data_IF_519310137512
#
_entry.id   IF_519310137512
#
_cell.length_a   1.000
_cell.length_b   1.000
_cell.length_c   1.000
_cell.angle_alpha   90.00
_cell.angle_beta   90.00
_cell.angle_gamma   90.00
#
_symmetry.space_group_name_H-M   'P 1'
#
loop_
_entity.id
_entity.type
_entity.pdbx_description
1 polymer ?
#
# COMPACT_ATOMS: atom_id res chain seq x y z
N UNK A 1 61.15 17.96 49.29
CA UNK A 1 60.63 17.32 49.28
C UNK A 1 59.70 18.10 48.20
N UNK A 2 59.66 17.94 46.68
CA UNK A 2 58.81 18.43 46.19
C UNK A 2 57.94 17.82 45.11
N UNK A 3 56.13 17.91 45.52
CA UNK A 3 55.45 17.49 45.29
C UNK A 3 54.90 17.91 43.95
N UNK A 4 54.63 16.65 43.06
CA UNK A 4 54.49 16.54 41.81
C UNK A 4 52.96 16.86 41.64
N UNK A 5 52.37 18.04 41.19
CA UNK A 5 50.82 17.95 40.58
C UNK A 5 50.51 17.58 39.14
N UNK A 6 50.09 15.84 38.73
CA UNK A 6 50.01 15.98 37.67
C UNK A 6 48.57 17.13 37.52
N UNK A 7 48.36 17.18 36.47
CA UNK A 7 47.28 17.68 36.00
C UNK A 7 46.77 17.32 34.82
N UNK A 8 45.71 16.32 35.30
CA UNK A 8 44.76 15.57 34.54
C UNK A 8 43.69 16.51 33.90
N UNK A 9 44.03 17.18 32.83
CA UNK A 9 43.61 17.81 31.50
C UNK A 9 42.71 16.85 31.20
N UNK A 10 41.31 16.54 31.60
CA UNK A 10 40.16 15.49 31.18
C UNK A 10 39.33 16.18 29.94
N UNK A 11 39.73 15.82 28.78
CA UNK A 11 39.59 16.45 27.40
C UNK A 11 38.25 15.72 27.44
N UNK A 12 37.47 15.60 27.96
CA UNK A 12 35.85 15.49 27.93
C UNK A 12 35.43 15.77 25.87
N UNK A 13 36.15 15.63 25.10
CA UNK A 13 35.37 15.67 23.78
C UNK A 13 33.53 15.42 23.69
N UNK A 14 33.03 15.59 24.21
CA UNK A 14 31.73 14.98 24.08
C UNK A 14 31.28 15.48 22.49
N UNK A 15 31.24 14.01 21.89
CA UNK A 15 30.77 13.85 20.44
C UNK A 15 29.64 14.07 20.54
N UNK A 16 29.17 15.49 20.23
CA UNK A 16 28.11 15.78 19.94
C UNK A 16 27.91 15.09 18.14
N UNK A 17 27.57 14.00 18.74
CA UNK A 17 26.92 13.50 17.52
C UNK A 17 25.73 14.21 17.31
N UNK A 18 25.30 14.75 16.35
CA UNK A 18 23.62 15.21 15.74
C UNK A 18 23.09 14.36 15.66
N UNK A 19 21.97 13.91 16.60
CA UNK A 19 21.29 12.91 16.82
C UNK A 19 20.21 13.46 15.82
N UNK A 20 20.09 13.26 14.65
CA UNK A 20 19.27 13.55 13.35
C UNK A 20 17.77 12.61 14.23
N UNK A 21 16.87 13.59 14.77
CA UNK A 21 15.62 12.35 14.65
C UNK A 21 15.08 11.57 13.12
N UNK A 22 15.80 10.23 13.09
CA UNK A 22 15.38 9.08 12.34
C UNK A 22 13.75 9.43 12.67
N UNK A 23 13.20 10.50 11.29
CA UNK A 23 12.24 10.59 11.11
C UNK A 23 11.23 9.21 10.82
N UNK A 24 11.25 8.47 11.67
CA UNK A 24 10.16 6.95 11.37
C UNK A 24 9.06 7.46 10.49
N UNK A 25 8.98 7.10 9.34
CA UNK A 25 7.91 7.65 8.53
C UNK A 25 6.76 6.26 9.14
N UNK A 26 6.14 6.78 9.35
CA UNK A 26 4.86 6.04 9.55
C UNK A 26 4.83 4.75 8.36
N UNK A 27 3.98 3.57 8.92
CA UNK A 27 3.25 3.14 8.51
C UNK A 27 2.80 3.10 6.92
N UNK A 28 2.12 4.15 6.84
CA UNK A 28 1.15 4.43 5.63
C UNK A 28 1.77 6.03 5.21
N UNK A 29 2.48 6.33 5.64
CA UNK A 29 3.17 7.46 4.92
C UNK A 29 3.31 7.75 3.25
N UNK A 30 3.62 6.62 2.81
CA UNK A 30 3.96 6.52 1.86
C UNK A 30 2.65 6.09 -0.04
N UNK A 31 1.66 5.92 1.39
CA UNK A 31 0.65 6.00 0.59
C UNK A 31 -0.14 7.74 0.76
N UNK A 32 -1.20 7.38 -0.03
CA UNK A 32 -1.96 8.61 -0.32
C UNK A 32 -3.77 8.31 0.35
N UNK A 33 -4.24 9.47 0.85
CA UNK A 33 -5.39 9.39 1.41
C UNK A 33 -6.49 9.32 0.61
N UNK A 34 -7.69 8.49 0.04
CA UNK A 34 -8.05 7.89 -1.26
C UNK A 34 -9.50 8.70 -0.33
N UNK A 35 -10.07 9.69 0.42
CA UNK A 35 -11.21 10.00 0.48
C UNK A 35 -11.84 10.90 -0.91
N UNK A 36 -12.65 10.47 -0.95
CA UNK A 36 -13.84 10.97 -2.24
C UNK A 36 -13.43 10.28 -3.05
N UNK A 37 -12.36 9.29 -3.51
CA UNK A 37 -11.78 8.79 -4.52
C UNK A 37 -12.34 7.35 -4.39
N UNK A 38 -12.58 6.80 -3.23
CA UNK A 38 -12.47 5.71 -2.90
C UNK A 38 -13.39 6.02 -1.47
N UNK A 39 -14.38 5.15 -1.21
CA UNK A 39 -15.15 4.46 0.40
C UNK A 39 -15.07 3.15 0.97
N UNK A 40 -15.10 3.10 2.12
CA UNK A 40 -15.05 2.04 2.63
C UNK A 40 -16.51 1.89 3.05
N UNK A 41 -17.07 0.04 2.47
CA UNK A 41 -18.06 -0.58 2.52
C UNK A 41 -18.18 -1.42 3.74
N UNK A 42 -19.04 -0.93 5.18
CA UNK A 42 -18.63 -1.78 5.97
C UNK A 42 -19.98 -2.78 6.45
N UNK A 43 -19.87 -3.78 6.38
CA UNK A 43 -21.06 -5.19 6.82
C UNK A 43 -21.06 -5.61 8.35
N UNK A 44 -21.82 -5.23 9.35
CA UNK A 44 -21.95 -6.24 9.88
C UNK A 44 -22.08 -7.68 10.29
N UNK A 45 -21.36 -8.37 9.98
CA UNK A 45 -21.14 -9.91 9.75
C UNK A 45 -21.89 -10.97 10.86
N UNK A 46 -21.35 -10.55 12.32
CA UNK A 46 -21.52 -10.85 13.29
C UNK A 46 -21.52 -10.81 14.71
N UNK A 47 -22.57 -10.49 15.56
CA UNK A 47 -22.68 -9.82 17.01
C UNK A 47 -22.31 -11.06 18.09
N UNK A 48 -21.46 -11.30 18.96
CA UNK A 48 -20.93 -12.10 19.86
C UNK A 48 -21.33 -10.82 20.95
N UNK A 49 -22.83 -11.22 21.83
CA UNK A 49 -23.13 -10.52 22.62
C UNK A 49 -22.86 -10.91 24.05
N UNK A 50 -22.03 -12.06 24.14
CA UNK A 50 -21.32 -12.99 25.59
C UNK A 50 -20.29 -11.99 25.21
N UNK A 51 -19.35 -11.78 24.68
CA UNK A 51 -18.03 -10.94 24.70
C UNK A 51 -18.05 -9.66 23.86
N UNK A 52 -19.50 -9.15 23.97
CA UNK A 52 -19.59 -7.84 23.43
C UNK A 52 -18.57 -7.56 22.33
N UNK A 53 -18.51 -8.19 21.59
CA UNK A 53 -17.47 -8.26 20.21
C UNK A 53 -18.35 -8.35 19.09
N UNK A 54 -18.11 -7.28 18.16
CA UNK A 54 -18.80 -7.07 16.96
C UNK A 54 -17.67 -7.19 15.57
N UNK A 55 -17.98 -8.35 14.53
CA UNK A 55 -17.19 -8.35 13.46
C UNK A 55 -17.62 -7.97 11.98
N UNK A 56 -17.01 -7.29 11.72
CA UNK A 56 -17.49 -6.45 10.18
C UNK A 56 -16.71 -6.88 9.36
N UNK A 57 -17.07 -7.15 8.10
CA UNK A 57 -16.58 -7.11 6.67
C UNK A 57 -16.83 -5.80 6.03
N UNK A 58 -15.67 -5.41 5.89
CA UNK A 58 -15.10 -3.74 5.59
C UNK A 58 -14.33 -4.19 3.65
N UNK A 59 -14.98 -3.52 2.92
CA UNK A 59 -14.54 -3.73 1.60
C UNK A 59 -14.09 -2.29 1.26
N UNK A 60 -13.53 -1.90 0.46
CA UNK A 60 -13.29 -0.73 -0.35
C UNK A 60 -14.01 -0.88 -1.98
N UNK A 61 -14.56 0.73 -2.54
CA UNK A 61 -15.10 0.67 -3.28
C UNK A 61 -14.71 2.11 -4.28
N UNK A 62 -13.85 1.78 -5.20
CA UNK A 62 -13.85 2.56 -6.36
C UNK A 62 -14.41 3.44 -6.37
N UNK A 63 -14.80 4.39 -6.14
CA UNK A 63 -15.93 5.96 -6.49
C UNK A 63 -15.00 6.42 -7.87
N UNK A 64 -13.46 6.25 -8.13
CA UNK A 64 -13.05 7.16 -9.35
C UNK A 64 -12.46 6.60 -10.68
N UNK A 65 -12.15 6.94 -11.75
CA UNK A 65 -12.08 6.39 -12.88
C UNK A 65 -10.57 5.68 -13.11
N UNK A 66 -9.69 6.18 -11.88
CA UNK A 66 -8.44 5.83 -11.26
C UNK A 66 -8.58 3.80 -10.70
N UNK A 67 -7.45 3.37 -11.71
CA UNK A 67 -7.19 2.06 -11.30
C UNK A 67 -6.04 1.98 -10.01
N UNK A 68 -6.80 1.53 -8.96
CA UNK A 68 -5.55 1.52 -7.29
C UNK A 68 -5.12 0.20 -7.32
N UNK A 69 -3.48 0.15 -6.61
CA UNK A 69 -2.85 -0.87 -6.34
C UNK A 69 -3.41 -1.92 -5.40
N UNK A 70 -4.11 -3.14 -5.62
CA UNK A 70 -4.73 -3.37 -4.61
C UNK A 70 -3.81 -4.16 -3.51
N UNK A 71 -2.69 -4.29 -3.64
CA UNK A 71 -1.54 -4.43 -2.41
C UNK A 71 -1.96 -3.60 -1.12
N UNK A 72 -1.65 -2.66 -1.82
CA UNK A 72 -1.52 -1.29 -1.52
C UNK A 72 -2.53 -0.18 -0.40
N UNK A 73 -3.40 -0.95 -0.55
CA UNK A 73 -5.15 -0.73 -0.26
C UNK A 73 -5.36 -1.07 1.28
N UNK A 74 -5.50 -0.42 2.68
CA UNK A 74 -5.06 -0.16 3.78
C UNK A 74 -6.87 0.74 4.03
N UNK A 75 -7.11 0.24 5.27
CA UNK A 75 -8.13 1.10 5.94
C UNK A 75 -8.27 1.34 7.03
N UNK A 76 -7.96 2.80 7.72
CA UNK A 76 -8.18 2.76 8.93
C UNK A 76 -8.88 3.18 9.60
N UNK A 77 -9.14 2.87 10.93
CA UNK A 77 -10.71 3.02 11.90
C UNK A 77 -10.16 4.96 11.92
N UNK A 78 -10.93 5.42 11.78
CA UNK A 78 -10.98 7.18 11.92
C UNK A 78 -11.54 6.91 13.02
N UNK A 79 -13.01 7.28 13.17
CA UNK A 79 -14.01 7.47 14.33
C UNK A 79 -14.88 6.50 14.55
N UNK A 80 -15.95 6.36 15.25
CA UNK A 80 -17.59 5.49 15.43
C UNK A 80 -18.68 6.81 15.59
N UNK A 81 -19.65 6.56 14.63
CA UNK A 81 -20.79 7.34 14.61
C UNK A 81 -21.82 6.06 15.23
N UNK A 82 -23.19 7.54 15.19
CA UNK A 82 -24.09 6.60 15.35
C UNK A 82 -24.27 6.00 16.45
N UNK A 83 -23.68 6.71 17.63
CA UNK A 83 -23.98 5.95 18.94
C UNK A 83 -25.29 5.94 19.68
N UNK A 84 -25.92 4.30 19.64
CA UNK A 84 -27.16 4.63 20.55
C UNK A 84 -26.85 4.36 22.02
N UNK A 85 -27.99 4.96 22.86
CA UNK A 85 -28.31 4.84 24.12
C UNK A 85 -28.60 5.92 24.79
N UNK A 86 -29.37 6.45 25.83
CA UNK A 86 -30.11 7.16 26.49
C UNK A 86 -29.36 8.45 27.48
N UNK A 87 -27.85 7.78 27.57
CA UNK A 87 -27.18 8.64 28.64
C UNK A 87 -26.32 9.57 27.94
N UNK A 88 -25.76 9.44 26.92
CA UNK A 88 -24.81 9.96 26.27
C UNK A 88 -24.70 11.10 25.57
N UNK A 89 -25.05 11.88 25.65
CA UNK A 89 -24.99 13.30 25.27
C UNK A 89 -23.26 13.89 25.18
N UNK A 90 -22.82 13.81 26.42
CA UNK A 90 -21.48 13.76 25.98
C UNK A 90 -20.41 12.94 25.75
N UNK A 91 -20.73 11.93 24.85
CA UNK A 91 -19.66 10.67 24.47
C UNK A 91 -19.12 10.98 22.81
N UNK A 92 -17.97 11.61 23.20
CA UNK A 92 -17.28 11.82 21.31
C UNK A 92 -16.52 10.75 20.69
N UNK A 93 -16.41 10.65 19.70
CA UNK A 93 -16.22 9.79 18.96
C UNK A 93 -14.80 8.97 19.76
N UNK A 94 -13.84 10.27 20.02
CA UNK A 94 -12.55 9.57 20.28
C UNK A 94 -12.80 9.19 21.74
N UNK A 95 -13.53 9.50 22.58
CA UNK A 95 -13.53 8.50 23.74
C UNK A 95 -13.85 7.10 23.75
N UNK A 96 -14.61 6.91 22.51
CA UNK A 96 -15.12 5.69 22.27
C UNK A 96 -14.27 4.73 21.69
N UNK A 97 -13.45 5.73 20.54
CA UNK A 97 -12.65 4.35 20.32
C UNK A 97 -11.28 4.05 21.19
N UNK A 98 -11.22 4.87 21.89
CA UNK A 98 -10.58 4.86 22.96
C UNK A 98 -10.83 3.46 24.06
N UNK A 99 -11.80 3.54 24.31
CA UNK A 99 -12.27 2.11 25.10
C UNK A 99 -12.67 0.87 24.23
N UNK A 100 -12.46 0.79 22.81
CA UNK A 100 -12.79 -0.41 21.72
C UNK A 100 -11.40 -1.15 22.02
N UNK A 101 -11.56 -2.14 22.34
CA UNK A 101 -10.32 -2.80 21.82
C UNK A 101 -10.69 -3.33 20.37
N UNK A 102 -9.84 -3.03 19.75
CA UNK A 102 -9.25 -3.28 18.23
C UNK A 102 -8.62 -4.50 17.70
N UNK A 103 -8.89 -5.84 17.59
CA UNK A 103 -8.31 -7.27 17.30
C UNK A 103 -8.05 -7.62 16.19
N UNK A 104 -7.54 -8.15 15.50
CA UNK A 104 -6.30 -8.27 14.46
C UNK A 104 -5.94 -7.25 13.39
N UNK A 105 -5.79 -6.17 13.58
CA UNK A 105 -5.33 -5.44 13.20
C UNK A 105 -4.07 -5.33 12.23
N UNK A 106 -3.40 -5.42 11.34
CA UNK A 106 -2.22 -5.23 11.27
C UNK A 106 -1.46 -4.27 11.76
N UNK A 107 -1.49 -3.18 12.33
CA UNK A 107 -0.66 -2.06 12.94
C UNK A 107 -1.23 -0.92 13.38
N UNK A 108 -0.93 0.21 13.56
CA UNK A 108 -1.22 1.55 14.19
C UNK A 108 -0.59 3.03 13.59
N UNK A 109 -1.05 3.77 12.96
CA UNK A 109 -0.82 4.72 12.32
C UNK A 109 -0.08 5.95 13.73
N UNK A 110 0.43 6.89 13.12
CA UNK A 110 1.54 7.58 14.50
C UNK A 110 0.37 7.60 15.18
N UNK A 111 -0.43 8.29 14.83
CA UNK A 111 -1.65 8.78 15.63
C UNK A 111 -2.50 7.82 16.72
N UNK A 112 -1.97 6.76 16.55
CA UNK A 112 -2.64 5.67 17.26
C UNK A 112 -3.65 4.83 16.92
N UNK A 113 -4.24 5.21 15.51
CA UNK A 113 -5.79 4.68 14.72
C UNK A 113 -4.94 3.31 14.41
N UNK A 114 -5.80 2.02 14.92
CA UNK A 114 -5.81 0.91 14.14
C UNK A 114 -6.08 0.75 12.26
N UNK A 115 -5.30 0.59 12.01
CA UNK A 115 -5.44 -0.08 10.41
C UNK A 115 -5.46 -1.33 9.91
N UNK A 116 -6.28 -1.83 9.01
CA UNK A 116 -6.28 -2.86 8.22
C UNK A 116 -5.45 -3.24 7.06
N UNK A 117 -5.11 -4.33 6.68
CA UNK A 117 -4.51 -4.38 4.94
C UNK A 117 -5.93 -4.89 4.59
N UNK A 118 -5.90 -4.28 3.06
CA UNK A 118 -7.70 -4.81 2.14
C UNK A 118 -7.11 -6.17 1.37
N UNK A 119 -7.81 -7.04 1.60
CA UNK A 119 -7.30 -8.34 0.55
C UNK A 119 -7.56 -7.76 -0.79
N UNK A 120 -6.10 -8.00 -2.25
CA UNK A 120 -6.57 -7.74 -3.41
C UNK A 120 -7.34 -8.50 -4.12
N UNK A 121 -7.29 -9.72 -3.77
CA UNK A 121 -8.50 -10.22 -4.57
C UNK A 121 -7.92 -11.13 -5.70
N UNK A 122 -8.73 -11.35 -6.38
CA UNK A 122 -8.19 -12.64 -7.80
C UNK A 122 -7.65 -11.51 -8.61
N UNK A 123 -7.91 -10.27 -8.50
CA UNK A 123 -7.03 -8.78 -9.21
C UNK A 123 -6.05 -8.50 -8.64
N UNK A 124 -5.25 -8.25 -9.03
CA UNK A 124 -3.49 -7.51 -8.55
C UNK A 124 -4.72 -5.85 -7.96
N UNK A 125 -5.52 -5.53 -9.29
CA UNK A 125 -5.57 -3.97 -9.06
C UNK A 125 -6.94 -3.79 -8.70
N UNK A 126 -7.44 -2.67 -7.95
CA UNK A 126 -8.82 -2.28 -7.88
C UNK A 126 -9.44 -1.50 -8.74
N UNK A 127 -9.85 -1.86 -10.01
CA UNK A 127 -10.63 -1.18 -11.48
C UNK A 127 -11.38 -0.11 -10.47
N UNK A 128 -11.82 1.15 -12.23
CA UNK A 128 -12.96 1.46 -11.59
C UNK A 128 -14.29 1.06 -11.24
N UNK A 129 -14.96 1.72 -10.71
CA UNK A 129 -16.47 1.42 -9.96
C UNK A 129 -16.26 -0.08 -9.44
N UNK A 130 -15.34 -0.65 -9.42
CA UNK A 130 -14.99 -2.25 -8.73
C UNK A 130 -14.78 -2.00 -7.11
N UNK A 131 -14.99 -3.02 -6.45
CA UNK A 131 -15.35 -3.41 -5.14
C UNK A 131 -14.09 -4.39 -4.85
N UNK A 132 -12.78 -4.24 -3.79
CA UNK A 132 -12.27 -5.18 -2.85
C UNK A 132 -13.34 -6.53 -2.63
N UNK A 133 -11.98 -7.48 -2.24
CA UNK A 133 -12.70 -8.61 -1.29
C UNK A 133 -12.80 -7.77 0.31
N UNK A 134 -13.60 -8.18 1.71
CA UNK A 134 -13.79 -7.64 2.66
C UNK A 134 -12.36 -7.97 3.40
N UNK A 135 -11.96 -7.28 4.27
CA UNK A 135 -10.95 -7.44 5.36
C UNK A 135 -11.94 -7.55 6.42
N UNK A 136 -11.56 -8.64 7.23
CA UNK A 136 -12.41 -8.93 8.65
C UNK A 136 -11.67 -8.05 9.51
N UNK A 137 -12.63 -6.84 10.16
CA UNK A 137 -12.85 -6.26 10.83
C UNK A 137 -13.57 -6.44 12.22
N UNK A 138 -12.65 -7.11 13.47
CA UNK A 138 -12.92 -6.86 15.04
C UNK A 138 -12.93 -5.79 16.18
N UNK A 139 -14.37 -5.52 16.71
CA UNK A 139 -14.22 -4.97 17.39
C UNK A 139 -14.51 -5.31 18.49
N UNK A 140 -14.50 -4.93 19.63
CA UNK A 140 -14.86 -5.60 21.27
C UNK A 140 -15.08 -4.02 21.99
N UNK A 141 -15.88 -4.15 22.54
CA UNK A 141 -16.65 -2.88 23.31
C UNK A 141 -17.08 -3.27 24.95
N UNK A 142 -16.06 -3.27 25.77
CA UNK A 142 -15.61 -3.50 26.83
C UNK A 142 -16.68 -3.33 28.10
N UNK A 143 -17.34 -1.87 27.61
CA UNK A 143 -18.21 -1.13 28.03
C UNK A 143 -19.87 -1.78 27.96
N UNK A 144 -20.10 -2.86 27.21
CA UNK A 144 -21.24 -3.17 26.67
C UNK A 144 -22.09 -2.17 25.70
N UNK A 145 -21.64 -1.26 25.31
CA UNK A 145 -22.36 0.05 24.63
C UNK A 145 -22.67 -0.86 23.14
N UNK A 146 -23.83 -0.26 23.55
CA UNK A 146 -25.42 -0.41 22.88
C UNK A 146 -24.83 -0.76 20.84
N UNK A 147 -25.08 0.20 20.60
CA UNK A 147 -24.82 0.51 18.89
C UNK A 147 -23.82 1.36 18.61
N UNK A 148 -22.85 1.14 17.93
CA UNK A 148 -22.13 1.73 17.06
C UNK A 148 -22.21 1.57 15.44
N UNK A 149 -21.38 2.79 14.44
CA UNK A 149 -21.37 2.50 13.47
C UNK A 149 -19.76 2.57 12.95
N UNK A 150 -18.74 1.89 12.95
CA UNK A 150 -17.31 2.01 12.56
C UNK A 150 -16.88 2.90 10.74
N UNK A 151 -16.07 4.05 11.59
CA UNK A 151 -15.79 4.44 9.81
C UNK A 151 -14.60 4.83 9.72
N UNK A 152 -14.00 4.32 8.40
CA UNK A 152 -12.84 3.99 7.89
C UNK A 152 -12.58 5.14 7.04
N UNK A 153 -11.11 5.91 7.10
CA UNK A 153 -10.39 6.37 5.57
C UNK A 153 -9.60 4.95 4.94
N UNK A 154 -9.63 5.27 3.80
CA UNK A 154 -9.15 4.40 2.61
C UNK A 154 -7.80 5.09 2.05
N UNK A 155 -6.94 4.71 2.52
CA UNK A 155 -5.14 4.64 1.84
C UNK A 155 -4.72 3.71 0.94
N UNK A 156 -4.18 4.58 0.12
CA UNK A 156 -3.64 3.67 -1.51
C UNK A 156 -2.80 4.19 -2.56
N UNK A 157 -2.35 3.42 -3.37
CA UNK A 157 -1.74 4.41 -4.61
C UNK A 157 -2.17 3.80 -5.66
N UNK A 158 -2.53 4.55 -6.84
CA UNK A 158 -2.71 4.89 -7.78
C UNK A 158 -2.26 3.99 -8.59
N UNK A 159 -2.55 3.43 -9.48
CA UNK A 159 -1.74 2.60 -10.61
C UNK A 159 -1.27 4.04 -11.67
N UNK A 160 -0.23 3.90 -11.81
CA UNK A 160 0.38 5.08 -12.94
C UNK A 160 0.13 4.83 -14.38
N UNK A 161 -0.96 5.68 -14.89
CA UNK A 161 -0.90 4.96 -16.67
C UNK A 161 -0.06 4.46 -17.18
N UNK A 162 -0.29 3.27 -17.98
CA UNK A 162 0.97 2.21 -18.97
C UNK A 162 0.97 3.43 -19.60
N UNK A 163 2.59 3.24 -19.60
CA UNK A 163 3.44 4.35 -19.94
C UNK A 163 3.41 4.31 -21.91
N UNK A 164 2.92 5.31 -22.55
CA UNK A 164 2.09 4.61 -23.26
C UNK A 164 3.67 4.65 -24.12
N UNK A 165 3.63 3.31 -24.64
CA UNK A 165 5.26 3.42 -25.42
C UNK A 165 5.21 4.49 -26.75
N UNK A 166 5.87 5.18 -26.57
CA UNK A 166 5.92 6.56 -27.31
C UNK A 166 5.58 5.68 -28.50
N UNK A 167 4.59 5.81 -29.30
CA UNK A 167 4.32 4.76 -30.85
C UNK A 167 5.60 5.85 -31.56
N UNK A 168 6.99 4.71 -31.90
CA UNK A 168 7.77 5.29 -32.53
C UNK A 168 6.98 5.70 -33.98
N UNK A 169 7.24 7.19 -33.97
CA UNK A 169 6.89 7.30 -35.33
C UNK A 169 7.26 6.31 -36.59
N UNK A 170 6.29 5.60 -37.00
CA UNK A 170 6.44 4.91 -38.09
C UNK A 170 7.68 5.45 -39.21
N UNK A 171 8.87 5.02 -38.50
CA UNK A 171 10.35 5.40 -39.62
C UNK A 171 9.54 4.37 -40.57
N UNK A 172 10.14 5.02 -41.90
CA UNK A 172 10.04 4.20 -42.94
C UNK A 172 10.16 3.10 -43.13
N UNK A 173 9.17 2.06 -43.38
CA UNK A 173 9.31 0.18 -42.74
C UNK A 173 10.56 0.14 -42.51
N UNK A 174 11.60 0.08 -41.81
CA UNK A 174 12.77 0.00 -41.61
C UNK A 174 12.61 -2.11 -42.37
N UNK A 175 13.11 -2.18 -42.91
CA UNK A 175 13.50 -3.48 -44.10
C UNK A 175 13.37 -4.63 -43.20
N UNK A 176 12.54 -5.56 -43.13
CA UNK A 176 12.82 -6.87 -42.15
C UNK A 176 13.91 -7.58 -42.76
N UNK A 177 14.76 -7.06 -43.75
CA UNK A 177 15.79 -7.75 -44.77
C UNK A 177 17.30 -7.94 -43.60
N UNK A 178 17.24 -6.56 -42.75
CA UNK A 178 18.33 -6.17 -42.13
C UNK A 178 18.67 -6.97 -40.96
N UNK A 179 17.75 -8.14 -40.62
CA UNK A 179 17.86 -8.66 -39.00
C UNK A 179 18.23 -9.97 -39.83
N UNK A 180 17.74 -10.68 -41.00
CA UNK A 180 17.94 -11.80 -41.80
C UNK A 180 18.76 -11.75 -42.56
N UNK A 181 19.91 -10.58 -42.85
CA UNK A 181 21.08 -10.61 -43.74
C UNK A 181 21.96 -10.57 -42.42
N UNK A 182 21.72 -10.13 -41.07
CA UNK A 182 22.43 -9.96 -39.90
C UNK A 182 22.75 -11.37 -39.35
N UNK A 183 21.50 -12.37 -39.44
CA UNK A 183 21.45 -13.50 -39.10
C UNK A 183 22.09 -14.77 -40.43
N UNK A 184 21.98 -14.75 -41.50
CA UNK A 184 22.71 -15.26 -42.35
C UNK A 184 24.30 -15.06 -42.01
N UNK A 185 24.77 -13.37 -41.86
CA UNK A 185 26.25 -13.36 -42.06
C UNK A 185 27.14 -14.31 -41.09
N UNK A 186 25.98 -14.46 -40.01
CA UNK A 186 26.00 -14.98 -38.26
C UNK A 186 26.55 -16.73 -38.67
N UNK A 187 25.32 -17.10 -39.22
CA UNK A 187 25.63 -18.56 -40.11
C UNK A 187 26.44 -18.65 -40.57
N UNK A 188 27.20 -17.92 -41.89
CA UNK A 188 28.07 -17.82 -42.74
C UNK A 188 29.49 -17.95 -41.80
N UNK A 189 29.81 -16.76 -41.13
CA UNK A 189 30.87 -16.45 -40.37
C UNK A 189 31.17 -17.87 -39.02
N UNK A 190 30.01 -18.51 -38.87
CA UNK A 190 29.89 -19.89 -37.76
C UNK A 190 30.41 -21.08 -38.49
N UNK A 191 30.10 -20.61 -40.34
CA UNK A 191 30.64 -22.48 -40.84
C UNK A 191 29.69 -23.06 -40.78
N UNK A 192 28.43 -22.98 -40.61
CA UNK A 192 27.13 -23.19 -40.90
C UNK A 192 26.54 -23.46 -41.77
N UNK A 193 26.86 -22.47 -42.79
CA UNK A 193 26.03 -22.68 -44.33
C UNK A 193 27.89 -21.84 -44.93
N UNK A 194 26.94 -22.08 -46.08
CA UNK A 194 28.59 -21.43 -47.17
C UNK A 194 28.03 -20.80 -47.57
N UNK A 195 29.01 -19.58 -48.12
CA UNK A 195 28.61 -18.45 -49.24
C UNK A 195 27.89 -18.71 -50.28
N UNK A 196 28.06 -19.84 -50.49
CA UNK A 196 27.74 -20.85 -52.23
C UNK A 196 26.54 -21.54 -51.87
N UNK A 197 26.08 -22.00 -50.75
CA UNK A 197 24.79 -22.52 -50.57
C UNK A 197 24.08 -21.77 -50.23
N UNK A 198 24.25 -20.54 -50.17
CA UNK A 198 23.10 -19.34 -49.66
C UNK A 198 22.86 -19.07 -50.80
N UNK A 199 23.97 -18.33 -51.96
CA UNK A 199 24.11 -17.80 -52.96
C UNK A 199 22.90 -19.11 -54.08
N UNK A 200 23.19 -20.20 -53.84
CA UNK A 200 22.68 -20.89 -54.52
C UNK A 200 20.95 -21.33 -54.42
N UNK A 201 20.46 -21.33 -53.07
CA UNK A 201 19.18 -20.97 -52.43
C UNK A 201 18.50 -19.79 -52.82
N UNK A 202 19.09 -18.66 -52.91
CA UNK A 202 18.49 -17.47 -53.72
C UNK A 202 18.68 -16.89 -54.64
N UNK A 203 18.97 -17.88 -56.22
CA UNK A 203 18.78 -17.97 -57.40
C UNK A 203 17.02 -17.89 -57.67
N UNK A 204 16.60 -17.32 -58.55
CA UNK A 204 14.90 -17.68 -58.93
C UNK A 204 14.78 -18.17 -59.84
#
# INVERSE_FOLDING_TARGET
MRAWRLNFAVILLALLWPMVPDSDAGPLDHLTDLTGKATAVVTLKARDNFNSEYRYDVSVKNLSPDTFIGDSLFIVLDKVTNIGGEERENLNSDTILSRMEVLGQDGETQDGKPYFQVPAGSTTDLAPSSQSLPASVRLRNKDYMIVFTPSFKVFGIKRPPPVAKTAEKPGPPASSTNSVDKLIQLLIKKGVVTEEEWRKANQP
#
